data_IF_566217206346
#
_entry.id   IF_566217206346
#
_cell.length_a   1.000
_cell.length_b   1.000
_cell.length_c   1.000
_cell.angle_alpha   90.00
_cell.angle_beta   90.00
_cell.angle_gamma   90.00
#
_symmetry.space_group_name_H-M   'P 1'
#
loop_
_entity.id
_entity.type
_entity.pdbx_description
1 polymer ?
#
# COMPACT_ATOMS: atom_id res chain seq x y z
N UNK A 1 -15.06 -5.01 8.25
CA UNK A 1 -13.49 -5.33 7.72
C UNK A 1 -12.23 -6.27 8.45
N UNK A 2 -12.44 -6.54 7.59
CA UNK A 2 -11.07 -7.80 7.79
C UNK A 2 -10.10 -7.87 7.09
N UNK A 3 -8.88 -7.06 7.17
CA UNK A 3 -7.63 -7.09 7.02
C UNK A 3 -7.41 -8.52 6.28
N UNK A 4 -6.48 -8.48 5.20
CA UNK A 4 -6.21 -9.36 4.67
C UNK A 4 -4.95 -9.16 4.47
N UNK A 5 -3.77 -10.70 4.65
CA UNK A 5 -1.94 -10.00 4.81
C UNK A 5 -1.69 -10.09 3.06
N UNK A 6 -1.13 -8.67 3.03
CA UNK A 6 -0.32 -8.46 2.15
C UNK A 6 1.15 -7.95 2.00
N UNK A 7 1.83 -9.03 1.40
CA UNK A 7 3.43 -9.13 1.45
C UNK A 7 3.51 -7.67 0.02
N UNK A 8 4.18 -6.72 0.43
CA UNK A 8 5.37 -5.81 -0.04
C UNK A 8 6.02 -6.30 -0.72
N UNK A 9 6.55 -6.70 -1.92
CA UNK A 9 8.03 -7.22 -1.86
C UNK A 9 8.57 -6.01 -2.32
N UNK A 10 9.22 -5.51 -1.90
CA UNK A 10 10.53 -4.91 -2.17
C UNK A 10 11.77 -5.62 -2.55
N UNK A 11 11.78 -6.41 -3.43
CA UNK A 11 12.91 -7.04 -3.96
C UNK A 11 14.61 -6.19 -4.33
N UNK A 12 15.41 -6.39 -4.06
CA UNK A 12 16.57 -5.81 -4.30
C UNK A 12 17.55 -7.07 -3.83
N UNK A 13 17.82 -7.77 -5.17
CA UNK A 13 19.45 -8.80 -5.18
C UNK A 13 20.40 -8.05 -4.53
N UNK A 14 21.41 -8.72 -4.08
CA UNK A 14 22.61 -9.26 -3.86
C UNK A 14 23.18 -9.33 -2.77
N UNK A 15 23.37 -10.55 -2.44
CA UNK A 15 24.54 -10.69 -0.97
C UNK A 15 24.35 -10.57 0.61
N UNK A 16 24.75 -12.15 0.48
CA UNK A 16 24.47 -12.61 2.25
C UNK A 16 25.94 -12.20 2.61
N UNK A 17 25.57 -11.64 4.24
CA UNK A 17 26.52 -11.60 4.73
C UNK A 17 25.90 -11.11 6.04
N UNK A 18 25.55 -11.99 7.57
CA UNK A 18 25.50 -12.21 8.62
C UNK A 18 25.04 -10.49 9.29
N UNK A 19 24.40 -10.43 10.37
CA UNK A 19 24.56 -9.62 11.33
C UNK A 19 23.48 -9.89 12.14
N UNK A 20 23.55 -10.59 13.23
CA UNK A 20 22.58 -10.57 14.56
C UNK A 20 22.75 -9.70 15.75
N UNK A 21 22.30 -8.70 15.65
CA UNK A 21 21.82 -8.24 17.12
C UNK A 21 21.96 -6.66 16.85
N UNK A 22 20.55 -6.30 17.43
CA UNK A 22 20.09 -5.16 18.46
C UNK A 22 18.55 -5.23 17.88
N UNK A 23 17.68 -4.58 19.33
CA UNK A 23 16.43 -4.75 19.00
C UNK A 23 15.73 -3.29 18.91
N UNK A 24 14.81 -3.61 18.84
CA UNK A 24 13.73 -2.11 19.03
C UNK A 24 13.63 -1.15 19.09
N UNK A 25 12.74 -0.12 17.98
CA UNK A 25 11.79 0.47 18.23
C UNK A 25 11.61 1.16 16.89
N UNK A 26 9.88 1.18 16.30
CA UNK A 26 9.44 1.59 15.65
C UNK A 26 8.30 0.46 14.76
N UNK A 27 8.36 -0.71 14.75
CA UNK A 27 6.90 -1.54 14.66
C UNK A 27 5.86 -1.98 15.72
N UNK A 28 5.66 -0.81 16.35
CA UNK A 28 4.48 -0.35 17.43
C UNK A 28 2.85 -0.84 16.75
N UNK A 29 2.54 -1.00 15.26
CA UNK A 29 1.14 -0.74 14.93
C UNK A 29 1.08 -2.18 14.16
N UNK A 30 -0.03 -2.98 14.26
CA UNK A 30 -0.50 -4.08 13.86
C UNK A 30 -0.78 -4.15 12.40
N UNK A 31 -0.07 -3.43 11.26
CA UNK A 31 -0.71 -4.19 10.38
C UNK A 31 -0.26 -4.95 9.52
N UNK A 32 -1.16 -5.36 8.62
CA UNK A 32 -0.78 -6.96 7.87
C UNK A 32 0.11 -6.52 6.86
N UNK A 33 0.94 -5.79 6.79
CA UNK A 33 1.84 -6.02 5.78
C UNK A 33 3.63 -5.84 6.24
N UNK A 34 4.08 -6.76 5.67
CA UNK A 34 5.88 -6.70 6.28
C UNK A 34 6.03 -6.27 4.62
N UNK A 35 7.17 -4.71 5.30
CA UNK A 35 8.34 -4.54 4.66
C UNK A 35 9.28 -5.47 4.69
N UNK A 36 9.40 -6.07 3.18
CA UNK A 36 10.29 -7.55 2.85
C UNK A 36 11.51 -6.57 2.99
N UNK A 37 12.85 -7.12 4.00
CA UNK A 37 14.62 -6.69 4.29
C UNK A 37 14.09 -5.41 5.12
N UNK A 38 15.64 -5.02 5.40
CA UNK A 38 15.74 -3.86 5.79
C UNK A 38 15.70 -2.85 4.44
N UNK A 39 14.92 -1.37 4.36
CA UNK A 39 14.57 -1.46 3.70
C UNK A 39 16.02 0.01 2.85
N UNK A 40 16.83 -0.26 2.19
CA UNK A 40 18.33 0.28 1.71
C UNK A 40 18.18 2.03 2.04
N UNK A 41 18.55 2.68 2.18
CA UNK A 41 18.56 4.12 1.81
C UNK A 41 19.03 4.78 1.06
N UNK A 42 18.42 5.16 -0.02
CA UNK A 42 18.87 6.11 -0.77
C UNK A 42 19.91 7.25 -0.82
N UNK A 43 20.53 7.58 -1.81
CA UNK A 43 21.36 8.59 -2.01
C UNK A 43 21.15 10.02 -1.83
N UNK A 44 18.93 9.96 -2.11
CA UNK A 44 18.17 11.39 -1.96
C UNK A 44 17.47 12.08 -0.23
N UNK A 45 18.27 12.74 -0.21
CA UNK A 45 17.66 13.21 0.57
C UNK A 45 16.50 14.15 0.75
N UNK A 46 15.49 13.99 1.88
CA UNK A 46 14.29 13.94 2.30
C UNK A 46 13.44 15.43 1.76
N UNK A 47 14.57 16.13 1.40
CA UNK A 47 14.08 17.49 1.23
C UNK A 47 14.07 17.85 -0.34
N UNK A 48 13.93 16.67 -1.11
CA UNK A 48 14.05 16.83 -2.26
C UNK A 48 13.02 15.84 -2.85
N UNK A 49 11.97 16.39 -3.32
CA UNK A 49 10.63 15.50 -4.02
C UNK A 49 11.34 13.89 -4.96
N UNK A 50 10.36 12.89 -4.84
CA UNK A 50 10.98 11.83 -5.10
C UNK A 50 9.54 11.20 -5.88
N UNK A 51 9.68 10.25 -7.04
CA UNK A 51 8.56 9.20 -7.52
C UNK A 51 9.08 8.30 -6.98
N UNK A 52 8.00 7.47 -6.73
CA UNK A 52 8.48 5.80 -6.09
C UNK A 52 6.87 4.86 -7.54
N UNK A 53 7.35 3.88 -7.61
CA UNK A 53 6.97 2.98 -8.88
C UNK A 53 6.29 1.87 -7.43
N UNK A 54 4.98 1.89 -8.28
CA UNK A 54 3.95 0.88 -6.93
C UNK A 54 3.57 -0.27 -7.59
N UNK A 55 4.23 -1.79 -7.08
CA UNK A 55 3.61 -2.69 -7.78
C UNK A 55 3.09 -3.35 -6.55
N UNK A 56 2.12 -3.83 -6.83
CA UNK A 56 0.95 -4.88 -5.52
C UNK A 56 1.67 -6.31 -6.70
N UNK A 57 2.08 -7.38 -6.10
CA UNK A 57 2.14 -8.25 -6.44
C UNK A 57 0.67 -9.44 -5.52
N UNK A 58 0.08 -10.16 -6.12
CA UNK A 58 -1.33 -10.99 -5.62
C UNK A 58 -0.08 -12.46 -5.02
N UNK A 59 -0.65 -12.87 -3.73
CA UNK A 59 -0.08 -13.95 -2.98
C UNK A 59 -1.44 -14.35 -2.30
N UNK A 60 -2.38 -14.02 -3.32
CA UNK A 60 -4.21 -14.89 -2.41
C UNK A 60 -4.63 -15.83 -3.70
N UNK A 61 -4.36 -17.09 -3.10
CA UNK A 61 -4.48 -18.14 -4.29
C UNK A 61 -4.97 -19.36 -3.74
N UNK A 62 -6.24 -20.08 -4.02
CA UNK A 62 -6.74 -21.30 -4.07
C UNK A 62 -5.43 -22.14 -2.94
N UNK A 63 -4.17 -22.09 -3.27
CA UNK A 63 -3.03 -23.41 -3.00
C UNK A 63 -2.78 -22.95 -1.78
N UNK A 64 -2.76 -21.30 -1.15
CA UNK A 64 -2.27 -20.79 -0.19
C UNK A 64 -3.06 -19.69 0.79
N UNK A 65 -4.37 -19.99 0.66
CA UNK A 65 -5.21 -19.43 1.14
C UNK A 65 -6.78 -20.86 0.96
N UNK A 66 -6.90 -22.12 0.81
CA UNK A 66 -7.53 -22.92 0.44
C UNK A 66 -9.09 -23.04 0.60
N UNK A 67 -8.72 -22.14 2.32
CA UNK A 67 -10.30 -22.74 3.13
C UNK A 67 -11.21 -21.51 2.64
N UNK A 68 -12.44 -21.68 1.74
CA UNK A 68 -13.52 -21.02 0.94
C UNK A 68 -12.69 -20.37 -0.16
N UNK A 69 -11.80 -20.50 -0.86
CA UNK A 69 -11.32 -20.14 -1.85
C UNK A 69 -12.39 -19.77 -2.81
N UNK A 70 -13.09 -18.51 -3.48
CA UNK A 70 -13.56 -19.22 -4.16
C UNK A 70 -13.03 -19.26 -5.85
N UNK A 71 -14.02 -20.64 -6.17
CA UNK A 71 -13.17 -20.75 -7.54
C UNK A 71 -13.99 -20.65 -8.78
N UNK A 72 -14.94 -19.52 -8.72
CA UNK A 72 -15.46 -18.77 -9.86
C UNK A 72 -15.17 -17.29 -10.51
N UNK A 73 -14.36 -16.65 -9.68
CA UNK A 73 -14.08 -15.58 -10.02
C UNK A 73 -13.29 -14.56 -9.26
N UNK A 74 -11.65 -15.29 -8.36
CA UNK A 74 -10.98 -14.75 -7.51
C UNK A 74 -10.41 -13.38 -8.46
N UNK A 75 -10.61 -11.71 -7.91
CA UNK A 75 -9.76 -11.37 -8.67
C UNK A 75 -9.65 -9.96 -7.49
N UNK A 76 -8.81 -8.77 -7.80
CA UNK A 76 -8.35 -7.54 -7.36
C UNK A 76 -9.47 -6.71 -7.58
N UNK A 77 -10.15 -5.84 -7.00
CA UNK A 77 -10.36 -4.33 -7.51
C UNK A 77 -9.67 -3.76 -8.20
N UNK A 78 -9.66 -2.55 -9.36
CA UNK A 78 -8.78 -1.37 -9.27
C UNK A 78 -8.23 -0.68 -7.53
N UNK A 79 -6.43 -0.13 -7.46
CA UNK A 79 -5.98 -0.24 -6.70
C UNK A 79 -6.25 1.50 -6.57
N UNK A 80 -6.18 1.86 -5.74
CA UNK A 80 -6.22 3.48 -5.11
C UNK A 80 -4.82 3.74 -4.30
N UNK A 81 -4.09 4.97 -4.42
CA UNK A 81 -2.91 4.83 -3.68
C UNK A 81 -2.65 6.76 -3.81
N UNK A 82 -2.51 6.74 -2.32
CA UNK A 82 -2.38 8.31 -1.91
C UNK A 82 -1.03 8.71 -1.58
N UNK A 83 -0.09 9.64 -1.81
CA UNK A 83 1.04 10.24 -0.92
C UNK A 83 0.62 11.10 0.01
N UNK A 84 0.82 11.22 1.32
CA UNK A 84 0.12 12.15 1.80
C UNK A 84 1.00 12.84 3.27
N UNK A 85 0.40 13.49 3.86
CA UNK A 85 1.10 14.03 5.59
C UNK A 85 0.28 13.00 6.46
N UNK A 86 0.78 13.36 7.81
CA UNK A 86 0.71 12.26 8.53
C UNK A 86 -1.27 12.86 9.10
N UNK A 87 -1.54 13.42 8.84
CA UNK A 87 -3.09 14.35 8.97
C UNK A 87 -4.04 13.58 8.06
N UNK A 88 -3.76 12.88 7.30
CA UNK A 88 -4.79 12.73 6.19
C UNK A 88 -4.91 10.98 7.22
N UNK A 89 -6.11 10.27 6.67
CA UNK A 89 -6.23 9.19 7.09
C UNK A 89 -7.06 8.29 6.03
N UNK A 90 -6.48 7.38 5.13
CA UNK A 90 -7.56 7.04 4.12
C UNK A 90 -8.75 5.23 4.41
N UNK A 91 -7.88 4.74 5.53
CA UNK A 91 -8.62 4.18 5.88
C UNK A 91 -7.80 3.67 7.38
N UNK A 92 -7.89 3.40 8.63
CA UNK A 92 -7.41 2.50 9.30
C UNK A 92 -8.46 1.15 10.12
N UNK A 93 -7.50 0.43 10.88
CA UNK A 93 -7.64 -0.48 11.72
C UNK A 93 -9.18 -1.02 12.57
N UNK A 94 -9.12 0.65 13.02
CA UNK A 94 -10.39 0.67 13.80
C UNK A 94 -11.35 1.96 13.18
N UNK A 95 -12.69 2.35 13.58
CA UNK A 95 -13.48 3.43 13.37
C UNK A 95 -14.65 3.10 12.08
N UNK A 96 -14.78 4.20 11.69
CA UNK A 96 -16.06 4.09 10.30
C UNK A 96 -15.04 4.10 9.18
N UNK A 97 -15.29 3.62 8.29
CA UNK A 97 -14.72 3.85 6.64
C UNK A 97 -15.21 4.93 6.16
N UNK A 98 -14.51 6.38 4.81
CA UNK A 98 -15.52 6.67 4.56
C UNK A 98 -16.23 5.88 3.60
N UNK A 99 -17.23 7.08 2.90
CA UNK A 99 -18.40 6.38 1.76
C UNK A 99 -17.16 5.54 0.56
N UNK A 100 -16.22 6.43 0.71
CA UNK A 100 -15.13 5.97 -0.85
C UNK A 100 -14.40 4.26 -0.40
N UNK A 101 -14.31 4.40 0.90
CA UNK A 101 -13.65 3.03 1.25
C UNK A 101 -14.24 1.73 1.49
N UNK A 102 -15.70 2.37 2.06
CA UNK A 102 -16.98 1.15 1.58
C UNK A 102 -17.10 0.88 0.38
N UNK A 103 -17.46 2.18 -0.29
CA UNK A 103 -17.50 1.30 -1.75
C UNK A 103 -16.14 0.41 -2.47
N UNK A 104 -14.89 0.72 -1.84
CA UNK A 104 -13.94 0.05 -2.61
C UNK A 104 -14.31 -1.51 -1.95
N UNK A 105 -14.38 -1.87 -0.71
CA UNK A 105 -14.43 -3.04 -0.04
C UNK A 105 -15.78 -3.60 -0.55
N UNK A 106 -17.18 -3.11 -0.78
CA UNK A 106 -18.07 -4.10 -0.70
C UNK A 106 -18.01 -4.04 -2.00
N UNK A 107 -17.72 -3.17 -3.07
CA UNK A 107 -17.99 -3.34 -4.50
C UNK A 107 -16.77 -3.04 -5.42
N UNK A 108 -15.57 -2.87 -5.36
CA UNK A 108 -14.57 -2.62 -5.94
C UNK A 108 -14.45 -1.17 -7.06
N UNK A 109 -15.42 -0.57 -6.26
CA UNK A 109 -15.68 1.12 -6.86
C UNK A 109 -14.96 2.38 -6.51
N UNK A 110 -14.33 2.76 -7.19
CA UNK A 110 -13.02 3.43 -6.47
C UNK A 110 -13.39 5.22 -6.93
N UNK A 111 -14.44 5.44 -7.68
CA UNK A 111 -14.75 6.88 -7.58
C UNK A 111 -15.19 7.75 -6.39
N UNK A 112 -15.53 7.14 -5.22
CA UNK A 112 -16.20 8.10 -4.19
C UNK A 112 -14.91 8.48 -3.57
N UNK A 113 -13.91 6.81 -3.55
CA UNK A 113 -12.43 7.89 -2.83
C UNK A 113 -11.47 8.41 -3.54
N UNK A 114 -11.85 8.76 -4.98
CA UNK A 114 -11.01 9.58 -5.89
C UNK A 114 -11.22 10.82 -5.58
N UNK A 115 -12.52 11.36 -5.44
CA UNK A 115 -13.18 12.42 -5.26
C UNK A 115 -12.99 13.05 -3.74
N UNK A 116 -12.54 11.86 -2.53
CA UNK A 116 -12.20 12.17 -1.58
C UNK A 116 -10.83 12.58 -1.29
N UNK A 117 -9.98 11.89 -2.37
CA UNK A 117 -8.51 12.13 -1.90
C UNK A 117 -8.48 13.72 -2.95
N UNK A 118 -9.35 13.92 -4.53
CA UNK A 118 -9.53 14.94 -4.37
C UNK A 118 -9.28 16.45 -3.57
N UNK A 119 -10.59 16.10 -2.71
CA UNK A 119 -10.71 16.99 -1.63
C UNK A 119 -9.38 17.41 -0.49
N UNK A 120 -9.04 16.47 -0.15
CA UNK A 120 -7.45 16.15 0.55
C UNK A 120 -6.40 17.09 -0.32
N UNK A 121 -6.52 17.02 -1.22
CA UNK A 121 -4.88 17.60 -2.28
C UNK A 121 -4.92 19.47 -2.04
N UNK A 122 -6.87 19.76 -1.92
CA UNK A 122 -7.05 20.96 -1.85
C UNK A 122 -6.80 21.47 -0.94
N UNK A 123 -6.70 20.29 0.55
CA UNK A 123 -6.45 20.95 1.60
C UNK A 123 -5.04 20.77 2.12
N UNK A 124 -4.09 20.14 0.99
CA UNK A 124 -2.46 20.10 1.37
C UNK A 124 -2.34 19.05 1.82
N UNK A 125 -3.10 18.12 2.59
CA UNK A 125 -2.98 16.82 3.64
C UNK A 125 -2.58 15.80 2.40
N UNK A 126 -2.81 15.46 1.12
CA UNK A 126 -2.49 14.75 0.20
C UNK A 126 -1.70 15.52 -0.79
N UNK A 127 -0.85 15.00 -0.98
CA UNK A 127 0.15 15.58 -2.33
C UNK A 127 -0.33 14.90 -3.68
N UNK A 128 -0.39 13.30 -4.04
CA UNK A 128 -0.56 13.01 -5.65
C UNK A 128 -1.48 11.88 -5.07
N UNK A 129 -1.26 10.95 -5.88
CA UNK A 129 -2.71 9.77 -6.30
C UNK A 129 -2.16 9.04 -7.42
N UNK A 130 -2.17 8.02 -7.42
CA UNK A 130 -2.28 6.68 -8.67
C UNK A 130 -3.19 5.68 -8.48
N UNK A 131 -3.13 5.27 -9.65
CA UNK A 131 -4.23 4.00 -9.61
C UNK A 131 -3.27 3.03 -10.16
N UNK A 132 -3.76 1.44 -9.51
CA UNK A 132 -3.17 0.40 -10.25
C UNK A 132 -4.61 -0.46 -10.86
N UNK A 133 -4.46 -0.93 -12.30
CA UNK A 133 -5.78 -1.62 -12.81
C UNK A 133 -6.08 -3.01 -12.13
N UNK A 134 -6.94 -3.17 -12.34
CA UNK A 134 -8.03 -4.85 -11.89
C UNK A 134 -6.68 -5.83 -12.17
N UNK A 135 -6.57 -6.69 -11.39
CA UNK A 135 -5.97 -7.86 -11.28
C UNK A 135 -7.68 -9.08 -11.50
N UNK A 136 -8.00 -9.23 -12.95
CA UNK A 136 -9.20 -9.59 -13.53
C UNK A 136 -9.25 -11.53 -12.80
N UNK A 137 -7.90 -11.76 -12.28
CA UNK A 137 -7.63 -13.57 -12.02
C UNK A 137 -6.39 -13.22 -11.18
N UNK A 138 -6.62 -13.61 -9.78
CA UNK A 138 -6.06 -13.75 -9.04
C UNK A 138 -5.02 -14.49 -8.71
N UNK A 139 -3.98 -14.90 -9.78
CA UNK A 139 -3.38 -16.21 -9.77
C UNK A 139 -1.91 -15.84 -9.15
N UNK A 140 -0.83 -16.49 -8.40
CA UNK A 140 0.07 -16.27 -8.30
C UNK A 140 0.85 -15.27 -8.61
N UNK A 141 1.23 -14.54 -8.05
CA UNK A 141 2.43 -13.02 -8.45
C UNK A 141 2.01 -12.37 -9.72
N UNK A 142 0.46 -12.50 -9.84
CA UNK A 142 -0.18 -11.44 -10.69
C UNK A 142 0.06 -9.76 -10.21
N UNK A 143 -0.02 -9.23 -10.75
CA UNK A 143 0.79 -7.87 -10.41
C UNK A 143 -0.69 -6.98 -10.89
N UNK A 144 -0.44 -5.21 -10.21
CA UNK A 144 -1.44 -4.72 -10.61
C UNK A 144 0.03 -2.77 -10.31
N UNK A 145 -0.01 -2.36 -10.88
CA UNK A 145 1.08 -1.27 -10.82
C UNK A 145 0.21 -0.33 -11.77
N UNK A 146 0.26 1.52 -11.33
CA UNK A 146 0.21 2.56 -11.71
C UNK A 146 1.09 2.71 -12.63
N UNK A 147 0.28 3.21 -13.68
CA UNK A 147 1.56 3.99 -14.93
C UNK A 147 2.31 4.89 -14.87
N UNK A 148 2.15 6.06 -13.64
CA UNK A 148 3.14 6.61 -13.22
C UNK A 148 3.35 6.35 -11.69
N UNK A 149 4.48 6.89 -11.68
CA UNK A 149 5.20 6.97 -10.59
C UNK A 149 4.39 8.02 -9.15
N UNK A 150 3.77 7.71 -8.15
CA UNK A 150 3.32 8.62 -6.68
C UNK A 150 4.51 9.56 -6.68
N UNK A 151 4.56 10.52 -6.95
CA UNK A 151 5.32 11.59 -6.10
C UNK A 151 5.21 11.56 -4.39
N UNK A 152 6.24 11.59 -3.68
CA UNK A 152 6.41 12.26 -2.46
C UNK A 152 7.64 13.28 -2.24
N UNK A 153 7.10 14.04 -1.35
CA UNK A 153 8.25 15.10 -0.51
C UNK A 153 8.49 15.48 0.99
N UNK A 154 8.75 16.08 1.24
CA UNK A 154 9.01 16.53 2.91
C UNK A 154 7.95 16.14 3.48
N UNK A 155 7.17 16.93 3.22
CA UNK A 155 5.85 17.44 4.05
C UNK A 155 4.93 16.19 3.80
N UNK A 156 4.53 15.00 3.03
CA UNK A 156 4.26 14.38 2.45
C UNK A 156 4.61 12.79 1.86
N UNK A 157 5.33 12.40 3.45
CA UNK A 157 6.32 11.19 3.06
C UNK A 157 5.65 9.84 3.39
N UNK A 158 4.34 9.26 3.51
CA UNK A 158 3.36 8.46 3.87
C UNK A 158 2.77 8.19 2.60
N UNK A 159 2.23 7.22 2.45
CA UNK A 159 1.85 6.11 1.35
C UNK A 159 0.74 5.30 2.23
N UNK A 160 -0.31 5.37 1.27
CA UNK A 160 -1.66 4.60 2.14
C UNK A 160 -1.97 4.35 0.53
N UNK A 161 -2.67 3.26 0.41
CA UNK A 161 -3.54 2.25 -0.51
C UNK A 161 -4.45 1.21 -0.09
N UNK A 162 -5.27 0.72 -1.47
CA UNK A 162 -6.32 0.04 -1.28
C UNK A 162 -6.73 -0.91 -2.36
N UNK A 163 -6.73 -1.90 -2.29
CA UNK A 163 -7.57 -3.06 -3.09
C UNK A 163 -8.68 -3.80 -2.45
N UNK A 164 -9.93 -3.98 -3.54
CA UNK A 164 -10.81 -4.66 -2.93
C UNK A 164 -10.07 -6.37 -3.33
N UNK A 165 -10.39 -7.44 -2.46
CA UNK A 165 -10.31 -8.48 -3.04
C UNK A 165 -11.73 -9.41 -3.00
N UNK A 166 -12.15 -9.99 -4.47
CA UNK A 166 -13.42 -10.06 -4.21
C UNK A 166 -13.49 -11.88 -5.48
N UNK A 167 -14.77 -12.58 -4.94
CA UNK A 167 -15.83 -12.21 -4.54
C UNK A 167 -15.62 -12.22 -2.82
N UNK A 168 -16.11 -11.11 -1.98
CA UNK A 168 -15.86 -10.94 -0.57
C UNK A 168 -16.62 -10.16 -0.25
N UNK A 169 -17.41 -9.71 1.21
CA UNK A 169 -18.39 -8.88 1.92
C UNK A 169 -18.21 -7.83 1.67
N UNK A 170 -16.69 -7.73 2.31
CA UNK A 170 -16.38 -5.84 2.49
C UNK A 170 -14.62 -6.17 2.97
N UNK A 171 -14.34 -6.84 2.20
CA UNK A 171 -13.12 -7.60 2.29
C UNK A 171 -11.99 -6.98 1.29
N UNK A 172 -11.16 -6.33 2.08
CA UNK A 172 -9.41 -5.65 0.94
C UNK A 172 -8.11 -5.85 1.59
N UNK A 173 -7.22 -5.64 1.03
CA UNK A 173 -5.82 -5.32 1.54
C UNK A 173 -5.49 -4.00 0.99
N UNK A 174 -4.47 -3.62 1.40
CA UNK A 174 -3.91 -2.51 0.90
C UNK A 174 -2.57 -2.34 1.82
N UNK A 175 -1.78 -0.65 1.72
CA UNK A 175 -0.98 -0.30 2.87
C UNK A 175 -1.47 1.22 3.98
N UNK A 176 -1.05 1.10 4.96
CA UNK A 176 -1.18 2.03 6.00
C UNK A 176 -0.39 2.65 6.30
N UNK A 177 -0.19 3.98 5.78
CA UNK A 177 0.52 4.86 6.17
C UNK A 177 2.22 5.29 6.02
N UNK A 178 2.51 3.87 5.19
CA UNK A 178 3.79 3.33 4.98
C UNK A 178 4.83 4.82 4.32
N UNK A 179 5.73 5.09 5.52
CA UNK A 179 6.84 5.79 5.38
C UNK A 179 7.93 5.65 4.71
N UNK A 180 8.27 6.46 3.90
CA UNK A 180 8.97 5.97 2.83
C UNK A 180 10.75 6.77 2.88
N UNK A 181 11.23 7.17 3.95
CA UNK A 181 12.50 7.72 4.83
C UNK A 181 12.70 7.17 5.73
N UNK A 182 14.10 6.56 5.58
CA UNK A 182 14.63 6.90 7.13
C UNK A 182 15.04 7.84 7.94
N UNK A 183 14.24 7.70 9.52
CA UNK A 183 14.30 8.55 10.58
C UNK A 183 15.94 8.77 10.66
N UNK A 184 16.58 8.69 10.72
CA UNK A 184 18.18 8.16 11.06
C UNK A 184 19.03 9.19 10.24
N UNK A 185 18.83 8.69 9.00
CA UNK A 185 20.24 9.44 8.03
C UNK A 185 19.39 10.22 7.19
N UNK A 186 17.69 10.67 7.26
CA UNK A 186 16.71 11.74 6.61
C UNK A 186 16.96 11.71 5.29
N UNK A 187 17.26 10.04 4.88
CA UNK A 187 16.93 9.93 3.07
C UNK A 187 15.83 9.15 2.82
N UNK A 188 15.33 9.20 1.60
CA UNK A 188 14.24 8.40 0.91
C UNK A 188 14.76 6.84 1.31
N UNK A 189 13.50 5.79 1.06
CA UNK A 189 14.28 4.33 1.20
C UNK A 189 14.57 4.02 -0.48
N UNK A 190 14.89 3.37 -0.99
CA UNK A 190 15.49 3.35 -2.40
C UNK A 190 14.48 3.07 -3.05
N UNK A 191 14.00 3.29 -4.44
CA UNK A 191 12.75 2.88 -4.82
C UNK A 191 13.02 1.66 -5.83
#
# INVERSE_FOLDING_TARGET
MKLLSTTIILSSFLNCALAQSLRRSLMGQQYNYQVVGDPETSNIKRNKPVGYSITFTNHWTETNHPYNYPSKDPHWSDFVYASHSREYEMWKDTGKASKGVENIAEEGVTKDLVSEINSEIKEETVLDQVMGAWIRKATEGATSSPKEDLCVDKSHPFVSGIGMLAPSPDWFSGVYKLRLFDKGTRFWYQK
#
